data_IF_660486311635
#
_entry.id   IF_660486311635
#
_cell.length_a   1.000
_cell.length_b   1.000
_cell.length_c   1.000
_cell.angle_alpha   90.00
_cell.angle_beta   90.00
_cell.angle_gamma   90.00
#
_symmetry.space_group_name_H-M   'P 1'
#
loop_
_entity.id
_entity.type
_entity.pdbx_description
1 polymer ?
#
# COMPACT_ATOMS: atom_id res chain seq x y z
N UNK A 1 0.17 8.50 -34.26
CA UNK A 1 -0.25 8.43 -33.34
C UNK A 1 0.09 7.88 -31.96
N UNK A 2 0.93 8.83 -31.25
CA UNK A 2 1.69 8.59 -29.99
C UNK A 2 0.88 7.94 -29.28
N UNK A 3 0.47 7.02 -28.30
CA UNK A 3 -0.18 6.08 -27.79
C UNK A 3 0.16 6.89 -26.12
N UNK A 4 -0.57 7.81 -25.74
CA UNK A 4 -0.58 8.69 -24.09
C UNK A 4 0.67 7.60 -23.45
N UNK A 5 1.17 8.10 -22.65
CA UNK A 5 2.27 7.36 -22.13
C UNK A 5 0.83 7.60 -20.67
N UNK A 6 1.15 6.55 -19.83
CA UNK A 6 -0.13 5.93 -18.71
C UNK A 6 0.72 6.18 -17.69
N UNK A 7 2.21 6.47 -17.84
CA UNK A 7 3.02 6.29 -16.10
C UNK A 7 2.65 7.50 -15.27
N UNK A 8 2.41 9.22 -15.76
CA UNK A 8 2.04 10.05 -15.14
C UNK A 8 0.95 9.76 -14.50
N UNK A 9 -0.30 9.13 -15.10
CA UNK A 9 -1.42 9.20 -14.33
C UNK A 9 -1.55 7.95 -13.55
N UNK A 10 -0.51 6.77 -13.76
CA UNK A 10 -0.18 5.93 -12.85
C UNK A 10 0.35 6.31 -11.20
N UNK A 11 1.78 6.90 -11.43
CA UNK A 11 2.20 7.93 -10.47
C UNK A 11 1.18 8.98 -9.93
N UNK A 12 0.69 9.65 -10.09
CA UNK A 12 0.04 11.10 -9.50
C UNK A 12 -1.70 10.65 -8.60
N UNK A 13 -1.70 9.45 -9.38
CA UNK A 13 -3.01 8.19 -8.56
C UNK A 13 -2.26 7.71 -7.62
N UNK A 14 -0.87 7.03 -7.04
CA UNK A 14 -0.45 6.42 -6.28
C UNK A 14 -0.35 7.13 -4.93
N UNK A 15 0.11 8.69 -4.93
CA UNK A 15 -0.08 9.17 -3.88
C UNK A 15 -1.23 9.54 -2.82
N UNK A 16 -0.75 8.42 -1.61
CA UNK A 16 -1.90 8.99 -0.39
C UNK A 16 -2.77 10.35 -0.49
N UNK A 17 -3.79 10.54 -0.52
CA UNK A 17 -4.81 12.13 -0.75
C UNK A 17 -5.72 11.80 0.63
N UNK A 18 -5.92 10.35 0.58
CA UNK A 18 -7.36 10.68 1.14
C UNK A 18 -6.88 10.57 2.75
N UNK A 19 -8.60 10.31 3.75
CA UNK A 19 -8.15 10.67 5.13
C UNK A 19 -8.03 8.76 5.71
N UNK A 20 -8.29 7.99 5.31
CA UNK A 20 -8.29 7.13 5.40
C UNK A 20 -6.67 6.41 5.43
N UNK A 21 -6.10 6.47 4.01
CA UNK A 21 -5.06 6.54 3.84
C UNK A 21 -4.06 7.67 4.98
N UNK A 22 -4.40 8.68 5.56
CA UNK A 22 -3.25 9.34 6.46
C UNK A 22 -3.75 8.68 7.52
N UNK A 23 -4.85 8.27 8.24
CA UNK A 23 -4.96 7.58 9.48
C UNK A 23 -4.39 6.21 9.16
N UNK A 24 -4.06 5.02 8.06
CA UNK A 24 -3.26 4.21 8.16
C UNK A 24 -1.87 4.40 8.01
N UNK A 25 -1.36 5.74 7.47
CA UNK A 25 0.10 6.03 7.69
C UNK A 25 0.71 6.59 9.07
N UNK A 26 -0.33 7.09 9.98
CA UNK A 26 -0.48 7.35 11.40
C UNK A 26 -0.22 6.42 12.40
N UNK A 27 -1.42 5.13 11.99
CA UNK A 27 -1.29 4.19 12.79
C UNK A 27 -0.07 3.08 12.77
N UNK A 28 0.47 3.45 11.52
CA UNK A 28 1.60 2.89 11.00
C UNK A 28 2.91 3.27 11.49
N UNK A 29 3.31 4.38 11.30
CA UNK A 29 4.24 5.44 11.97
C UNK A 29 4.47 5.29 13.62
N UNK A 30 3.00 5.83 14.50
CA UNK A 30 3.02 5.30 15.96
C UNK A 30 3.55 4.39 16.42
N UNK A 31 2.91 2.94 15.74
CA UNK A 31 3.41 1.24 15.87
C UNK A 31 4.75 1.07 16.15
N UNK A 32 5.33 1.73 14.23
CA UNK A 32 6.61 1.58 14.12
C UNK A 32 7.48 2.44 15.41
N UNK A 33 7.01 3.48 15.84
CA UNK A 33 8.06 4.42 16.73
C UNK A 33 8.07 3.43 18.07
N UNK A 34 6.85 2.90 18.52
CA UNK A 34 6.78 2.21 19.51
C UNK A 34 7.80 1.10 19.61
N UNK A 35 7.52 0.14 18.19
CA UNK A 35 8.90 -0.49 18.19
C UNK A 35 10.16 -0.73 18.45
N UNK A 36 10.28 0.84 17.77
CA UNK A 36 11.84 1.06 17.65
C UNK A 36 12.28 1.00 19.67
N UNK A 37 11.21 1.68 20.25
CA UNK A 37 11.42 1.73 21.39
C UNK A 37 11.44 0.61 22.27
N UNK A 38 11.00 -0.45 21.70
CA UNK A 38 10.92 -1.58 22.87
C UNK A 38 12.01 -2.72 22.06
N UNK A 39 12.84 -2.64 21.19
CA UNK A 39 13.22 -3.51 20.52
C UNK A 39 14.49 -2.98 19.81
N UNK A 40 15.55 -3.72 20.20
CA UNK A 40 16.93 -3.25 19.48
C UNK A 40 16.80 -4.37 18.21
N UNK A 41 15.94 -5.94 17.71
CA UNK A 41 16.39 -6.28 16.60
C UNK A 41 14.52 -6.21 16.65
N UNK A 42 14.32 -6.51 15.06
CA UNK A 42 13.02 -6.51 14.53
C UNK A 42 12.34 -8.27 14.91
N UNK A 43 13.50 -9.23 14.67
CA UNK A 43 12.94 -10.00 14.23
C UNK A 43 14.05 -11.39 15.40
N UNK A 44 14.72 -11.21 16.11
CA UNK A 44 15.61 -11.91 16.50
C UNK A 44 14.88 -12.19 17.75
N UNK A 45 14.85 -10.93 18.16
CA UNK A 45 14.02 -11.16 20.05
C UNK A 45 12.18 -11.20 19.29
N UNK A 46 12.17 -12.42 20.21
CA UNK A 46 10.49 -12.71 19.95
C UNK A 46 9.50 -11.35 20.34
N UNK A 47 9.97 -10.09 19.84
CA UNK A 47 8.86 -9.42 20.66
C UNK A 47 7.95 -8.63 19.84
N UNK A 48 7.27 -7.57 19.93
CA UNK A 48 6.39 -6.61 19.20
C UNK A 48 6.80 -6.46 17.73
N UNK A 49 7.46 -7.22 17.04
CA UNK A 49 7.73 -6.91 15.33
C UNK A 49 6.67 -7.88 14.67
N UNK A 50 6.34 -8.97 15.51
CA UNK A 50 5.73 -9.72 14.62
C UNK A 50 4.20 -9.53 14.36
N UNK A 51 3.33 -8.28 15.31
CA UNK A 51 2.17 -7.29 15.45
C UNK A 51 2.44 -6.74 13.84
N UNK A 52 3.49 -6.06 13.74
CA UNK A 52 3.42 -4.94 12.11
C UNK A 52 3.45 -6.38 11.06
N UNK A 53 3.48 -7.82 10.78
CA UNK A 53 3.36 -8.61 9.94
C UNK A 53 1.77 -8.61 9.70
N UNK A 54 0.80 -8.73 10.98
CA UNK A 54 -0.54 -8.36 10.70
C UNK A 54 -0.98 -7.01 10.85
N UNK A 55 -0.38 -6.25 11.17
CA UNK A 55 -0.73 -4.88 11.36
C UNK A 55 -1.03 -4.08 9.96
N UNK A 56 0.13 -4.40 9.24
CA UNK A 56 0.39 -3.54 8.16
C UNK A 56 -0.59 -3.93 7.06
N UNK A 57 -0.65 -5.49 6.74
CA UNK A 57 -1.98 -6.09 5.86
C UNK A 57 -3.37 -5.87 6.20
N UNK A 58 -3.74 -5.30 7.64
CA UNK A 58 -5.37 -4.87 7.87
C UNK A 58 -5.25 -3.90 7.59
N UNK A 59 -4.15 -2.63 8.20
CA UNK A 59 -4.42 -1.34 7.99
C UNK A 59 -4.25 -1.18 6.88
N UNK A 60 -4.17 -1.38 5.83
CA UNK A 60 -3.57 -1.27 4.43
C UNK A 60 -5.17 -1.45 3.46
N UNK A 61 -5.60 -3.07 3.86
CA UNK A 61 -6.55 -3.23 3.39
C UNK A 61 -7.73 -2.54 4.17
N UNK A 62 -8.10 -2.31 5.16
CA UNK A 62 -9.45 -1.57 6.03
C UNK A 62 -9.22 -0.19 4.90
N UNK A 63 -7.67 0.74 4.73
CA UNK A 63 -7.78 2.08 4.19
C UNK A 63 -8.19 2.00 2.77
N UNK A 64 -7.88 0.51 2.21
CA UNK A 64 -8.48 0.53 0.71
C UNK A 64 -10.17 0.12 0.75
N UNK A 65 -10.37 -0.19 1.59
CA UNK A 65 -12.00 -0.44 1.79
C UNK A 65 -12.58 0.58 2.10
N UNK A 66 -12.68 1.52 3.28
CA UNK A 66 -12.81 2.48 3.27
C UNK A 66 -13.08 3.54 2.32
N UNK A 67 -12.27 3.39 1.16
CA UNK A 67 -12.49 4.69 0.47
C UNK A 67 -13.02 4.31 -1.06
N UNK A 68 -13.47 2.82 -1.05
CA UNK A 68 -14.36 1.69 -1.88
C UNK A 68 -15.50 2.90 -2.82
N UNK A 69 -16.15 3.18 -2.46
CA UNK A 69 -17.19 3.83 -3.10
C UNK A 69 -16.90 5.13 -4.31
N UNK A 70 -15.86 6.01 -3.42
CA UNK A 70 -15.03 7.34 -4.48
C UNK A 70 -14.57 6.87 -5.40
N UNK A 71 -13.69 5.88 -5.71
CA UNK A 71 -12.96 5.12 -6.33
C UNK A 71 -13.75 4.48 -7.44
N UNK A 72 -14.80 4.19 -7.34
CA UNK A 72 -15.29 3.47 -8.51
C UNK A 72 -15.42 3.89 -9.67
N UNK A 73 -16.36 5.85 -9.04
CA UNK A 73 -16.01 6.79 -10.13
C UNK A 73 -14.62 6.72 -11.06
N UNK A 74 -13.21 6.99 -9.93
CA UNK A 74 -11.80 7.15 -10.72
C UNK A 74 -11.89 5.79 -11.62
N UNK A 75 -12.10 4.55 -11.57
CA UNK A 75 -11.93 3.30 -11.97
C UNK A 75 -12.81 3.40 -13.55
N UNK A 76 -13.76 3.82 -13.07
CA UNK A 76 -14.62 3.85 -14.25
C UNK A 76 -14.22 5.07 -15.56
N UNK A 77 -13.60 6.25 -15.44
CA UNK A 77 -12.92 7.10 -15.69
C UNK A 77 -11.80 6.36 -16.55
N UNK A 78 -10.78 6.11 -16.03
CA UNK A 78 -10.03 5.15 -16.23
C UNK A 78 -9.61 4.16 -17.35
N UNK A 79 -11.22 3.72 -17.38
CA UNK A 79 -11.72 2.47 -18.58
C UNK A 79 -12.48 3.09 -19.28
N UNK A 80 -12.82 4.15 -19.42
CA UNK A 80 -13.53 5.12 -20.00
C UNK A 80 -12.26 5.82 -21.06
N UNK A 81 -11.33 6.12 -20.82
CA UNK A 81 -10.37 6.98 -21.57
C UNK A 81 -9.00 5.37 -22.15
N UNK A 82 -9.69 4.36 -22.11
CA UNK A 82 -9.06 3.37 -22.59
C UNK A 82 -7.59 2.41 -21.43
N UNK A 83 -7.96 2.82 -20.39
CA UNK A 83 -6.46 2.58 -19.67
C UNK A 83 -7.40 0.69 -18.81
N UNK A 84 -6.46 0.02 -18.91
CA UNK A 84 -6.40 -1.44 -18.51
C UNK A 84 -6.73 -2.04 -17.32
N UNK A 85 -7.10 -2.60 -16.82
CA UNK A 85 -7.33 -3.38 -15.28
C UNK A 85 -5.93 -3.21 -14.95
N UNK A 86 -4.73 -3.81 -15.49
CA UNK A 86 -3.86 -4.07 -14.72
C UNK A 86 -3.39 -2.63 -14.74
N UNK A 87 -3.90 -1.43 -15.30
CA UNK A 87 -2.69 -0.53 -14.70
C UNK A 87 -3.87 0.10 -13.16
N UNK A 88 -4.85 -0.27 -13.36
CA UNK A 88 -5.58 0.05 -12.04
C UNK A 88 -4.73 -0.56 -11.02
N UNK A 89 -4.88 -2.23 -10.88
CA UNK A 89 -4.03 -3.03 -10.19
C UNK A 89 -2.66 -2.29 -9.88
N UNK A 90 -1.91 -1.96 -10.59
CA UNK A 90 -0.56 -1.30 -10.65
C UNK A 90 -0.58 -0.13 -9.60
N UNK A 91 -1.72 0.53 -10.13
CA UNK A 91 -1.76 1.94 -9.47
C UNK A 91 -2.53 2.08 -7.64
N UNK A 92 -2.36 0.70 -7.32
CA UNK A 92 -2.88 0.44 -6.06
C UNK A 92 -2.14 -0.26 -5.23
N UNK A 93 -1.59 -0.95 -6.00
CA UNK A 93 -0.39 -1.64 -5.11
C UNK A 93 1.00 -0.40 -4.99
N UNK A 94 0.94 0.52 -6.04
CA UNK A 94 2.13 1.47 -5.66
C UNK A 94 1.40 2.00 -4.51
N UNK A 95 0.55 2.62 -4.37
CA UNK A 95 -0.37 3.37 -3.40
C UNK A 95 -0.12 2.75 -2.01
N UNK A 96 -0.41 1.09 -1.76
CA UNK A 96 -0.10 0.46 -0.47
C UNK A 96 1.18 0.37 -0.41
N UNK A 97 2.15 0.66 -1.24
CA UNK A 97 2.96 0.37 -0.96
C UNK A 97 3.93 1.10 -0.29
N UNK A 98 3.12 2.26 -1.09
CA UNK A 98 4.00 3.89 -0.40
C UNK A 98 3.41 4.48 1.25
N UNK A 99 2.04 3.97 0.80
CA UNK A 99 1.61 4.11 2.88
C UNK A 99 2.03 3.02 3.65
N UNK A 100 2.82 2.17 3.71
CA UNK A 100 3.34 0.87 4.61
C UNK A 100 4.71 1.79 4.55
N UNK A 101 5.40 1.65 3.29
CA UNK A 101 6.70 2.58 3.42
C UNK A 101 6.82 3.71 4.03
N UNK A 102 5.72 4.93 3.99
CA UNK A 102 5.81 5.59 4.85
C UNK A 102 5.55 5.59 6.12
N UNK A 103 4.60 4.55 6.75
CA UNK A 103 4.15 4.33 7.98
C UNK A 103 5.54 3.25 8.45
N UNK A 104 6.29 2.81 7.98
CA UNK A 104 7.55 2.51 8.05
C UNK A 104 8.50 2.50 8.24
N UNK A 105 8.78 4.12 8.01
CA UNK A 105 10.00 5.12 8.06
C UNK A 105 10.87 4.80 9.34
N UNK A 106 10.31 4.74 10.37
CA UNK A 106 10.22 5.08 11.83
C UNK A 106 11.73 4.21 11.73
N UNK A 107 11.51 2.96 11.65
CA UNK A 107 12.05 1.73 11.50
C UNK A 107 13.54 1.31 10.33
N UNK A 108 12.70 2.05 9.26
CA UNK A 108 14.18 2.20 8.29
C UNK A 108 14.99 2.76 8.60
N UNK A 109 14.78 4.10 9.11
CA UNK A 109 15.90 5.16 9.57
C UNK A 109 16.51 4.31 10.78
N UNK A 110 15.93 3.57 11.40
CA UNK A 110 16.12 3.25 12.80
C UNK A 110 17.67 2.26 12.74
N UNK A 111 16.88 1.18 11.54
CA UNK A 111 18.00 -0.05 11.05
C UNK A 111 19.49 0.73 10.39
N UNK A 112 19.12 2.42 9.32
CA UNK A 112 20.14 2.15 8.47
C UNK A 112 21.14 3.27 9.56
N UNK A 113 20.71 3.56 10.90
CA UNK A 113 21.86 4.31 11.78
C UNK A 113 22.16 3.01 12.76
N UNK A 114 21.73 1.36 13.04
CA UNK A 114 22.29 1.28 13.98
C UNK A 114 23.50 0.29 13.83
N UNK A 115 23.51 0.21 12.19
CA UNK A 115 24.61 -0.09 11.16
C UNK A 115 24.05 -1.18 10.14
N UNK A 116 25.20 -1.67 9.56
CA UNK A 116 24.98 -2.90 8.83
C UNK A 116 24.69 -4.38 9.03
N UNK A 117 25.17 -4.53 9.98
CA UNK A 117 24.80 -6.17 10.67
C UNK A 117 23.45 -6.23 10.42
N UNK A 118 22.34 -5.32 10.03
CA UNK A 118 20.76 -5.85 10.23
C UNK A 118 20.39 -5.63 8.72
N UNK A 119 21.03 -5.99 7.44
CA UNK A 119 20.51 -5.71 6.31
C UNK A 119 19.31 -6.88 5.68
N UNK A 120 18.87 -7.96 6.73
CA UNK A 120 18.29 -8.84 6.90
C UNK A 120 16.74 -8.10 7.25
N UNK A 121 16.99 -7.00 7.94
CA UNK A 121 16.07 -6.65 8.67
C UNK A 121 15.24 -5.72 7.41
N UNK A 122 16.01 -4.89 6.62
CA UNK A 122 15.84 -4.11 5.79
C UNK A 122 14.91 -4.48 5.21
N UNK A 123 15.54 -5.90 4.15
CA UNK A 123 14.88 -6.69 3.48
C UNK A 123 13.66 -7.17 4.01
N UNK A 124 13.45 -7.31 4.97
CA UNK A 124 11.94 -8.01 5.16
C UNK A 124 11.30 -7.05 5.30
N UNK A 125 11.55 -5.53 5.73
CA UNK A 125 10.74 -4.33 5.98
C UNK A 125 10.37 -3.76 4.66
N UNK A 126 11.67 -4.40 3.43
CA UNK A 126 10.84 -4.11 1.98
C UNK A 126 9.75 -4.89 1.75
N UNK A 127 9.99 -5.99 2.15
CA UNK A 127 9.20 -7.18 1.67
C UNK A 127 7.58 -6.91 2.47
N UNK A 128 7.71 -6.81 3.52
CA UNK A 128 6.29 -5.88 4.51
C UNK A 128 5.93 -4.67 4.11
N UNK A 129 6.31 -3.51 3.45
CA UNK A 129 5.99 -2.74 2.44
C UNK A 129 5.57 -3.12 1.15
N UNK A 130 5.77 -4.43 0.40
CA UNK A 130 5.24 -4.49 -0.34
C UNK A 130 4.38 -5.32 -0.15
N UNK A 131 4.14 -6.02 0.67
CA UNK A 131 2.95 -6.66 1.49
C UNK A 131 1.78 -6.03 1.39
N UNK A 132 2.24 -4.83 2.05
CA UNK A 132 0.89 -3.38 2.52
C UNK A 132 -0.02 -3.07 0.98
N UNK A 133 1.28 -3.09 0.18
CA UNK A 133 0.58 -2.68 -1.32
C UNK A 133 -0.04 -3.66 -1.76
N UNK A 134 -0.19 -5.07 -1.95
CA UNK A 134 -0.57 -6.01 -2.36
C UNK A 134 -2.04 -6.10 -1.18
N UNK A 135 -2.13 -5.82 -0.55
CA UNK A 135 -2.85 -6.28 0.77
C UNK A 135 -4.31 -4.87 0.47
N UNK A 136 -3.48 -3.60 0.23
CA UNK A 136 -4.32 -2.57 -0.42
C UNK A 136 -4.94 -2.57 -1.79
N UNK A 137 -4.21 -3.39 -2.57
CA UNK A 137 -4.88 -3.87 -4.02
C UNK A 137 -5.75 -4.91 -4.12
N UNK A 138 -6.13 -5.96 -2.73
CA UNK A 138 -7.02 -6.94 -3.17
C UNK A 138 -8.31 -6.22 -3.40
N UNK A 139 -8.78 -5.60 -2.50
CA UNK A 139 -10.23 -4.85 -2.75
C UNK A 139 -10.59 -4.56 -3.95
N UNK A 140 -9.60 -3.57 -4.87
CA UNK A 140 -9.65 -3.33 -6.31
C UNK A 140 -10.12 -4.62 -7.04
N UNK A 141 -8.49 -5.19 -7.25
CA UNK A 141 -8.63 -6.27 -8.28
C UNK A 141 -9.92 -7.43 -7.99
N UNK A 142 -11.16 -7.42 -6.93
CA UNK A 142 -12.02 -8.05 -6.81
C UNK A 142 -12.73 -7.54 -7.29
N UNK A 143 -12.95 -5.92 -7.21
CA UNK A 143 -14.23 -5.10 -8.02
C UNK A 143 -13.82 -5.39 -9.58
N UNK A 144 -12.71 -4.93 -10.13
CA UNK A 144 -12.43 -5.32 -11.72
C UNK A 144 -12.40 -6.59 -12.08
N UNK A 145 -12.46 -7.54 -11.62
CA UNK A 145 -12.59 -8.52 -12.11
C UNK A 145 -14.13 -9.40 -11.71
N UNK A 146 -14.81 -8.72 -10.78
CA UNK A 146 -16.34 -9.36 -10.82
C UNK A 146 -17.17 -8.91 -12.40
N UNK A 147 -18.30 -9.55 -12.71
CA UNK A 147 -18.75 -9.50 -14.01
C UNK A 147 -19.63 -8.31 -13.92
N UNK A 148 -20.24 -7.88 -12.92
CA UNK A 148 -20.94 -7.40 -12.74
C UNK A 148 -20.65 -5.45 -13.56
N UNK A 149 -18.91 -5.89 -13.06
CA UNK A 149 -18.27 -4.41 -13.25
C UNK A 149 -18.27 -4.14 -14.88
N UNK A 150 -18.41 -5.31 -16.06
CA UNK A 150 -18.18 -5.35 -17.13
C UNK A 150 -19.64 -4.86 -17.77
N UNK A 151 -20.56 -5.67 -17.23
CA UNK A 151 -21.96 -5.71 -17.31
C UNK A 151 -23.00 -3.83 -17.08
N UNK A 152 -22.38 -3.28 -16.43
CA UNK A 152 -22.14 -2.02 -16.52
C UNK A 152 -21.74 -1.16 -17.37
N UNK A 153 -20.82 -1.15 -18.02
CA UNK A 153 -19.76 -0.94 -19.15
C UNK A 153 -20.45 -0.61 -20.36
N UNK A 154 -21.39 -2.04 -20.71
CA UNK A 154 -21.91 -2.73 -21.88
C UNK A 154 -22.83 -2.35 -21.60
N UNK A 155 -24.12 -1.54 -20.86
CA UNK A 155 -25.38 -1.02 -21.16
C UNK A 155 -25.05 0.26 -21.52
#
# INVERSE_FOLDING_TARGET
MERPSWAPVIFSGALPREVSDLLAITILLLTSVQTTTSSLYLFAGMGSAWILLVLVPVTCTLASLSNSPRREHEELAIFAYGGTPRQIEIRYVLRGTLIAAIGLLPLFIHFLQVGLAYSFDLIILSILAFLGGLSYAVPAVRRTRSSDFVGHYKG
#
